data_IF_087794656838
#
_entry.id   IF_087794656838
#
_cell.length_a   1.000
_cell.length_b   1.000
_cell.length_c   1.000
_cell.angle_alpha   90.00
_cell.angle_beta   90.00
_cell.angle_gamma   90.00
#
_symmetry.space_group_name_H-M   'P 1'
#
loop_
_entity.id
_entity.type
_entity.pdbx_description
1 polymer ?
#
# COMPACT_ATOMS: atom_id res chain seq x y z
N UNK A 1 -14.98 -21.57 17.99
CA UNK A 1 -13.79 -22.05 17.54
C UNK A 1 -13.74 -23.17 16.41
N UNK A 2 -13.03 -22.89 15.55
CA UNK A 2 -13.35 -23.62 14.02
C UNK A 2 -11.95 -24.32 14.16
N UNK A 3 -12.18 -25.64 13.78
CA UNK A 3 -11.20 -26.87 13.77
C UNK A 3 -11.17 -27.41 12.66
N UNK A 4 -9.78 -26.65 11.56
CA UNK A 4 -9.36 -27.34 10.34
C UNK A 4 -8.14 -28.46 10.64
N UNK A 5 -8.63 -29.83 9.74
CA UNK A 5 -7.73 -30.91 9.91
C UNK A 5 -6.93 -29.94 8.74
N UNK A 6 -5.75 -30.32 9.09
CA UNK A 6 -4.39 -30.06 7.67
C UNK A 6 -3.69 -31.54 7.74
N UNK A 7 -3.21 -32.30 6.86
CA UNK A 7 -2.21 -33.52 6.52
C UNK A 7 -1.11 -32.84 6.54
N UNK A 8 0.21 -33.64 6.70
CA UNK A 8 1.28 -33.62 5.89
C UNK A 8 1.61 -34.60 4.94
N UNK A 9 2.03 -34.27 3.79
CA UNK A 9 2.45 -34.69 2.26
C UNK A 9 3.60 -35.48 2.85
N UNK A 10 3.45 -36.27 1.42
CA UNK A 10 4.70 -37.25 1.10
C UNK A 10 6.12 -36.97 1.12
N UNK A 11 6.43 -35.81 0.84
CA UNK A 11 7.59 -35.17 1.40
C UNK A 11 7.97 -33.85 2.16
N UNK A 12 7.56 -34.11 3.49
CA UNK A 12 6.97 -33.30 4.67
C UNK A 12 6.26 -31.73 4.41
N UNK A 13 5.69 -31.75 2.98
CA UNK A 13 4.52 -30.45 2.67
C UNK A 13 3.36 -30.70 3.67
N UNK A 14 2.65 -29.75 4.23
CA UNK A 14 1.58 -29.12 4.91
C UNK A 14 0.44 -29.00 3.77
N UNK A 15 -0.60 -29.89 3.29
CA UNK A 15 -1.72 -29.86 2.98
C UNK A 15 -2.66 -28.76 3.39
N UNK A 16 -2.85 -27.93 3.06
CA UNK A 16 -3.84 -27.03 3.68
C UNK A 16 -4.84 -27.13 2.94
N UNK A 17 -6.15 -27.43 3.39
CA UNK A 17 -7.65 -27.68 3.20
C UNK A 17 -7.77 -25.95 2.13
N UNK A 18 -8.49 -26.66 0.89
CA UNK A 18 -9.44 -25.20 0.04
C UNK A 18 -9.80 -24.01 0.67
N UNK A 19 -10.68 -24.46 1.96
CA UNK A 19 -11.43 -23.21 2.84
C UNK A 19 -10.09 -22.50 3.23
N UNK A 20 -9.42 -23.03 4.05
CA UNK A 20 -8.49 -22.13 4.86
C UNK A 20 -7.45 -21.77 3.53
N UNK A 21 -7.04 -22.27 2.52
CA UNK A 21 -6.17 -21.58 1.88
C UNK A 21 -6.88 -20.50 1.20
N UNK A 22 -8.38 -20.21 0.55
CA UNK A 22 -8.77 -19.22 0.62
C UNK A 22 -9.22 -18.06 2.01
N UNK A 23 -9.24 -18.95 2.88
CA UNK A 23 -9.36 -17.52 4.30
C UNK A 23 -8.51 -16.58 4.12
N UNK A 24 -7.12 -17.50 3.93
CA UNK A 24 -5.80 -16.84 4.22
C UNK A 24 -5.19 -16.11 2.81
N UNK A 25 -5.99 -16.15 2.01
CA UNK A 25 -5.61 -15.63 0.66
C UNK A 25 -4.30 -16.60 -0.03
N UNK A 26 -4.08 -17.36 0.36
CA UNK A 26 -2.56 -18.44 0.19
C UNK A 26 -3.18 -19.00 -1.76
N UNK A 27 -1.61 -18.53 -2.41
CA UNK A 27 -1.10 -19.29 -3.72
C UNK A 27 -0.15 -20.51 -3.42
N UNK A 28 -0.37 -21.03 -4.77
CA UNK A 28 0.75 -21.93 -4.77
C UNK A 28 2.38 -21.33 -4.35
N UNK A 29 3.46 -22.47 -3.80
CA UNK A 29 4.46 -21.25 -3.67
C UNK A 29 4.79 -20.07 -2.73
N UNK A 30 3.56 -19.67 -2.56
CA UNK A 30 3.32 -19.01 -0.86
C UNK A 30 4.58 -19.77 0.55
N UNK A 31 5.23 -18.97 0.55
CA UNK A 31 6.15 -19.50 2.03
C UNK A 31 5.15 -18.75 3.31
N UNK A 32 5.16 -19.62 4.49
CA UNK A 32 4.81 -19.36 5.29
C UNK A 32 6.10 -19.63 7.16
N UNK A 33 5.38 -18.67 7.49
CA UNK A 33 6.11 -18.96 8.71
C UNK A 33 5.42 -19.89 10.23
N UNK A 34 5.94 -20.77 10.44
CA UNK A 34 5.44 -21.15 11.87
C UNK A 34 5.77 -21.06 13.07
N UNK A 35 5.29 -20.14 13.73
CA UNK A 35 6.03 -19.47 14.83
C UNK A 35 4.84 -20.41 16.36
N UNK A 36 6.32 -20.42 17.02
CA UNK A 36 5.29 -21.40 18.47
C UNK A 36 6.18 -20.57 19.64
N UNK A 37 4.97 -20.08 19.91
CA UNK A 37 4.78 -19.24 21.41
C UNK A 37 5.13 -20.67 22.94
N UNK A 38 5.18 -19.29 23.68
CA UNK A 38 5.73 -20.28 25.16
C UNK A 38 5.10 -20.93 25.45
N UNK A 39 3.97 -20.99 24.96
CA UNK A 39 2.73 -22.42 25.58
C UNK A 39 2.91 -23.09 24.46
N UNK A 40 3.35 -23.31 23.32
CA UNK A 40 3.19 -24.52 22.48
C UNK A 40 2.18 -24.14 21.20
N UNK A 41 1.69 -22.74 21.48
CA UNK A 41 0.78 -22.67 19.98
C UNK A 41 1.58 -22.33 19.08
N UNK A 42 1.16 -22.82 17.84
CA UNK A 42 1.48 -23.17 16.78
C UNK A 42 0.54 -21.55 16.01
N UNK A 43 1.28 -20.55 15.49
CA UNK A 43 0.60 -19.10 14.91
C UNK A 43 1.59 -19.65 13.57
N UNK A 44 0.45 -19.53 12.40
CA UNK A 44 0.85 -19.29 10.89
C UNK A 44 0.78 -17.85 10.58
N UNK A 45 1.83 -17.60 9.97
CA UNK A 45 1.52 -16.04 9.25
C UNK A 45 2.13 -16.29 7.69
N UNK A 46 1.78 -15.75 6.77
CA UNK A 46 2.87 -15.80 5.66
C UNK A 46 4.32 -15.17 5.97
N UNK A 47 5.07 -16.17 5.53
CA UNK A 47 6.72 -15.57 5.79
C UNK A 47 6.65 -14.01 4.85
N UNK A 48 7.47 -13.30 5.39
CA UNK A 48 7.52 -12.06 4.65
C UNK A 48 7.46 -12.17 3.17
N UNK A 49 6.09 -11.66 2.41
CA UNK A 49 6.09 -11.55 1.32
C UNK A 49 7.17 -10.69 0.56
N UNK A 50 7.76 -11.83 -0.02
CA UNK A 50 9.10 -11.54 -1.16
C UNK A 50 8.86 -9.99 -1.63
N UNK A 51 9.05 -8.83 -1.27
CA UNK A 51 8.82 -7.44 -1.65
C UNK A 51 10.38 -7.70 -2.60
N UNK A 52 10.09 -6.90 -3.61
CA UNK A 52 11.77 -6.55 -4.46
C UNK A 52 11.82 -5.22 -3.57
N UNK A 53 12.97 -4.79 -4.23
CA UNK A 53 13.81 -3.27 -3.80
C UNK A 53 12.63 -2.28 -5.07
N UNK A 54 11.78 -1.06 -4.66
CA UNK A 54 11.64 -0.02 -4.79
C UNK A 54 12.31 0.63 -5.56
N UNK A 55 11.59 0.58 -7.10
CA UNK A 55 12.39 0.96 -8.03
C UNK A 55 11.79 2.60 -8.31
N UNK A 56 12.57 3.54 -9.02
CA UNK A 56 12.32 4.88 -9.36
C UNK A 56 11.34 5.53 -8.70
N UNK A 57 11.07 5.53 -7.51
CA UNK A 57 10.12 6.32 -6.38
C UNK A 57 10.91 7.52 -5.89
N UNK A 58 11.84 7.09 -4.61
CA UNK A 58 12.38 8.54 -4.18
C UNK A 58 14.04 8.05 -4.12
N UNK A 59 14.74 7.37 -5.03
CA UNK A 59 15.92 7.19 -5.04
C UNK A 59 16.47 8.19 -4.71
N UNK A 60 16.29 9.51 -4.99
CA UNK A 60 17.24 10.68 -4.90
C UNK A 60 17.31 11.03 -3.79
N UNK A 61 16.03 11.09 -3.27
CA UNK A 61 15.58 11.39 -1.05
C UNK A 61 16.53 10.37 -0.36
N UNK A 62 16.01 9.10 -0.95
CA UNK A 62 17.16 8.56 -0.42
C UNK A 62 18.73 8.10 -0.44
N UNK A 63 18.67 8.76 -1.09
CA UNK A 63 20.66 8.91 -1.81
C UNK A 63 20.90 10.05 -0.94
N UNK A 64 20.28 10.94 -1.58
CA UNK A 64 20.33 12.71 -0.54
C UNK A 64 20.85 12.50 1.38
N UNK A 65 19.59 11.81 1.33
CA UNK A 65 20.04 11.00 3.16
C UNK A 65 20.79 10.62 3.77
N UNK A 66 21.25 9.45 2.72
CA UNK A 66 22.30 8.63 3.05
C UNK A 66 23.74 9.66 3.25
N UNK A 67 24.13 9.81 2.31
CA UNK A 67 25.22 11.10 1.81
C UNK A 67 25.13 11.47 2.95
N UNK A 68 24.09 12.24 3.26
CA UNK A 68 23.95 13.51 4.76
C UNK A 68 24.40 12.63 6.39
N UNK A 69 23.91 11.42 5.95
CA UNK A 69 24.43 10.44 7.17
C UNK A 69 26.04 10.00 6.84
N UNK A 70 26.81 10.38 5.84
CA UNK A 70 28.20 10.23 5.47
C UNK A 70 28.46 8.65 4.51
N UNK A 71 27.11 8.53 4.39
CA UNK A 71 27.59 6.83 3.32
C UNK A 71 28.14 6.67 2.69
N UNK A 72 29.17 6.34 1.63
CA UNK A 72 29.85 6.50 0.75
C UNK A 72 30.39 5.07 0.10
N UNK A 73 30.66 4.73 -0.78
CA UNK A 73 30.68 3.50 -2.05
C UNK A 73 30.09 2.53 -1.94
N UNK A 74 30.20 1.19 -1.15
CA UNK A 74 29.77 0.01 -1.26
C UNK A 74 28.81 0.06 0.12
N UNK A 75 29.12 1.20 1.30
CA UNK A 75 28.30 1.41 2.04
C UNK A 75 26.75 1.64 1.48
N UNK A 76 27.01 2.71 0.81
CA UNK A 76 25.88 3.76 0.16
C UNK A 76 25.15 2.76 -0.35
N UNK A 77 25.40 1.40 -1.18
CA UNK A 77 24.70 0.94 -1.99
C UNK A 77 24.32 -0.02 -1.46
N UNK A 78 24.33 -0.81 -0.48
CA UNK A 78 24.02 -1.33 0.18
C UNK A 78 22.55 -0.74 1.45
N UNK A 79 22.97 -0.16 1.86
CA UNK A 79 21.84 0.89 2.59
C UNK A 79 20.92 1.60 1.92
N UNK A 80 21.40 1.16 0.64
CA UNK A 80 20.32 2.05 -0.46
C UNK A 80 19.28 1.06 -0.67
N UNK A 81 19.67 -0.14 -0.88
CA UNK A 81 18.91 -1.57 -1.25
C UNK A 81 18.11 -1.53 -0.19
N UNK A 82 18.69 -1.44 1.13
CA UNK A 82 17.93 -2.00 2.45
C UNK A 82 16.28 -1.16 2.44
N UNK A 83 17.26 0.41 1.93
CA UNK A 83 16.17 0.98 2.45
C UNK A 83 15.14 0.74 0.85
N UNK A 84 15.27 0.53 0.04
CA UNK A 84 14.46 0.41 -1.13
C UNK A 84 13.59 -1.09 -0.63
N UNK A 85 14.08 -2.20 0.16
CA UNK A 85 13.30 -3.21 0.71
C UNK A 85 12.53 -2.82 1.50
N UNK A 86 13.06 -2.02 2.20
CA UNK A 86 12.21 -1.38 3.35
C UNK A 86 11.13 -0.47 3.00
N UNK A 87 11.12 0.43 2.26
CA UNK A 87 10.01 1.13 1.92
C UNK A 87 9.09 0.06 0.95
N UNK A 88 8.95 -0.58 0.28
CA UNK A 88 8.55 -1.71 -0.48
C UNK A 88 7.27 -2.49 0.71
N UNK A 89 8.17 -2.94 1.94
CA UNK A 89 7.67 -4.06 2.63
C UNK A 89 6.03 -2.84 3.18
N UNK A 90 7.04 -1.37 3.64
CA UNK A 90 6.15 -0.77 4.39
C UNK A 90 4.72 -0.71 2.85
N UNK A 91 4.83 -0.20 1.91
CA UNK A 91 3.86 -0.10 1.04
C UNK A 91 3.35 -1.70 0.97
N UNK A 92 3.17 -2.50 1.02
CA UNK A 92 3.26 -3.72 0.86
C UNK A 92 1.73 -4.08 2.44
N UNK A 93 2.56 -3.38 3.30
CA UNK A 93 1.81 -3.74 4.84
C UNK A 93 0.39 -2.77 4.51
N UNK A 94 0.75 -1.37 4.05
CA UNK A 94 -0.26 -0.49 3.98
C UNK A 94 -1.31 -0.94 2.98
N UNK A 95 -1.15 -1.98 1.92
CA UNK A 95 -1.94 -2.09 1.14
C UNK A 95 -2.98 -3.22 1.92
N UNK A 96 -2.25 -4.25 2.68
CA UNK A 96 -3.09 -5.40 2.62
C UNK A 96 -4.20 -4.67 4.37
N UNK A 97 -2.92 -3.73 4.69
CA UNK A 97 -3.95 -2.83 6.33
C UNK A 97 -5.06 -2.24 5.77
N UNK A 98 -5.28 -1.85 4.55
CA UNK A 98 -6.09 -0.67 3.95
C UNK A 98 -7.04 -2.00 3.09
N UNK A 99 -6.98 -2.84 2.62
CA UNK A 99 -7.82 -4.20 2.08
C UNK A 99 -8.77 -4.65 3.38
N UNK A 100 -8.09 -4.57 4.45
CA UNK A 100 -8.67 -5.18 5.76
C UNK A 100 -9.31 -4.27 6.14
N UNK A 101 -8.80 -3.11 6.37
CA UNK A 101 -10.31 -1.85 7.00
C UNK A 101 -11.16 -1.79 5.91
N UNK A 102 -11.27 -1.36 4.32
CA UNK A 102 -12.48 -1.96 3.75
C UNK A 102 -13.28 -2.78 4.02
N UNK A 103 -12.34 -4.23 4.52
CA UNK A 103 -13.47 -5.22 4.31
C UNK A 103 -14.31 -5.22 5.90
N UNK A 104 -13.75 -4.36 6.77
CA UNK A 104 -14.34 -4.33 8.06
C UNK A 104 -15.34 -2.74 8.31
N UNK A 105 -15.66 -2.30 6.88
CA UNK A 105 -16.40 -1.38 6.81
C UNK A 105 -15.58 0.34 7.46
N UNK A 106 -14.40 -0.25 7.60
CA UNK A 106 -13.76 1.25 8.17
C UNK A 106 -12.63 2.22 6.98
N UNK A 107 -13.28 2.14 6.27
CA UNK A 107 -13.04 2.98 4.81
C UNK A 107 -14.25 3.87 4.28
N UNK A 108 -14.12 4.88 3.92
CA UNK A 108 -15.12 5.57 3.41
C UNK A 108 -14.62 5.73 1.91
N UNK A 109 -15.78 5.74 0.89
CA UNK A 109 -15.89 6.70 -0.62
C UNK A 109 -15.56 7.80 -0.34
N UNK A 110 -14.57 8.37 -1.39
CA UNK A 110 -13.51 9.40 -1.39
C UNK A 110 -14.11 10.95 -1.45
N UNK A 111 -15.59 10.27 -1.91
CA UNK A 111 -16.47 11.46 -2.15
C UNK A 111 -17.21 11.88 -0.70
N UNK A 112 -17.33 11.37 0.51
CA UNK A 112 -17.94 11.08 1.71
C UNK A 112 -16.51 11.87 2.41
N UNK A 113 -15.36 11.87 1.84
CA UNK A 113 -14.17 12.80 2.43
C UNK A 113 -14.95 14.41 2.40
N UNK A 114 -14.82 14.60 4.51
CA UNK A 114 -15.50 15.53 4.29
C UNK A 114 -14.29 16.89 3.69
N UNK A 115 -13.04 16.99 3.58
CA UNK A 115 -11.65 17.83 3.36
C UNK A 115 -12.42 18.15 1.73
N UNK A 116 -12.78 17.01 0.94
CA UNK A 116 -13.59 16.98 -0.81
C UNK A 116 -14.68 17.50 -0.87
N UNK A 117 -15.73 17.38 0.49
CA UNK A 117 -16.75 17.66 0.06
C UNK A 117 -17.48 19.01 0.44
N UNK A 118 -16.63 19.71 1.11
CA UNK A 118 -16.02 20.86 1.62
C UNK A 118 -15.75 22.09 -0.03
N UNK A 119 -15.80 21.35 -1.04
CA UNK A 119 -15.11 21.52 -2.13
C UNK A 119 -16.25 21.54 -2.99
N UNK A 120 -17.36 21.61 -2.40
CA UNK A 120 -18.92 21.60 -3.58
C UNK A 120 -19.41 20.90 -4.47
N UNK A 121 -17.92 19.68 -4.93
CA UNK A 121 -17.67 18.77 -6.09
C UNK A 121 -18.98 17.66 -5.78
N UNK A 122 -20.09 17.49 -6.56
CA UNK A 122 -21.26 16.74 -7.24
C UNK A 122 -20.52 15.52 -8.07
N UNK A 123 -20.92 14.65 -7.16
CA UNK A 123 -20.68 13.37 -7.93
C UNK A 123 -21.34 13.04 -9.11
N UNK A 124 -20.96 13.07 -10.58
CA UNK A 124 -21.52 13.27 -11.63
C UNK A 124 -22.21 11.94 -12.38
N UNK A 125 -20.14 10.88 -12.27
CA UNK A 125 -20.34 9.41 -12.73
C UNK A 125 -19.74 8.40 -11.72
N UNK A 126 -20.33 6.91 -11.92
CA UNK A 126 -19.86 6.00 -11.41
C UNK A 126 -18.71 5.51 -12.97
N UNK A 127 -17.43 5.39 -12.18
CA UNK A 127 -16.25 4.91 -12.34
C UNK A 127 -16.18 3.26 -12.50
N UNK A 128 -15.72 2.80 -12.72
CA UNK A 128 -15.73 1.12 -13.22
C UNK A 128 -15.08 0.31 -11.54
N UNK A 129 -14.10 1.59 -11.07
CA UNK A 129 -13.83 0.87 -9.59
C UNK A 129 -14.45 1.95 -8.67
N UNK A 130 -14.25 1.34 -7.39
CA UNK A 130 -14.78 2.30 -6.28
C UNK A 130 -13.13 2.55 -5.42
N UNK A 131 -13.01 3.85 -5.78
CA UNK A 131 -11.66 4.34 -4.85
C UNK A 131 -12.41 4.71 -3.19
N UNK A 132 -11.69 4.26 -2.01
CA UNK A 132 -11.90 4.09 -1.25
C UNK A 132 -10.80 4.64 -0.42
N UNK A 133 -11.15 5.32 0.65
CA UNK A 133 -10.22 5.85 1.56
C UNK A 133 -10.22 5.49 3.33
N UNK A 134 -9.25 4.95 3.68
CA UNK A 134 -9.03 4.76 5.38
C UNK A 134 -8.91 6.20 5.61
N UNK A 135 -9.08 5.85 7.05
CA UNK A 135 -8.97 6.81 8.01
C UNK A 135 -7.86 7.71 8.26
N UNK A 136 -6.61 7.08 7.91
CA UNK A 136 -5.00 8.11 7.64
C UNK A 136 -5.22 8.57 6.24
N UNK A 137 -5.86 8.10 4.77
CA UNK A 137 -5.99 8.70 3.54
C UNK A 137 -6.81 10.39 4.12
N UNK A 138 -8.09 10.35 5.11
CA UNK A 138 -8.52 10.88 5.39
C UNK A 138 -7.79 12.11 6.08
N UNK A 139 -6.79 11.40 7.30
CA UNK A 139 -5.94 12.58 7.66
C UNK A 139 -5.14 12.79 6.80
N UNK A 140 -4.57 12.64 5.73
CA UNK A 140 -3.75 13.27 4.55
C UNK A 140 -4.41 14.27 3.93
N UNK A 141 -6.01 14.37 4.03
CA UNK A 141 -6.99 15.02 3.22
C UNK A 141 -6.57 16.53 4.07
N UNK A 142 -6.96 16.21 4.86
CA UNK A 142 -7.29 16.91 5.93
C UNK A 142 -5.96 17.82 6.21
N UNK A 143 -4.64 17.46 6.38
CA UNK A 143 -3.91 18.31 6.57
C UNK A 143 -3.10 19.10 5.07
N UNK A 144 -3.74 19.08 4.04
CA UNK A 144 -3.43 19.79 2.55
C UNK A 144 -4.51 21.08 2.67
N UNK A 145 -3.64 21.93 2.13
CA UNK A 145 -3.97 23.45 1.59
C UNK A 145 -5.18 23.09 0.79
N UNK A 146 -6.47 24.23 1.08
CA UNK A 146 -7.39 24.27 -0.12
C UNK A 146 -6.87 24.24 -1.34
N UNK A 147 -5.90 24.97 -2.14
CA UNK A 147 -5.23 24.81 -3.31
C UNK A 147 -4.61 23.33 -3.52
N UNK A 148 -4.04 22.54 -2.75
CA UNK A 148 -3.67 21.34 -2.75
C UNK A 148 -4.69 20.23 -3.31
N UNK A 149 -5.54 20.95 -2.50
CA UNK A 149 -7.20 19.73 -2.57
C UNK A 149 -7.96 19.61 -3.77
N UNK A 150 -8.29 20.99 -4.46
CA UNK A 150 -8.61 21.39 -5.98
C UNK A 150 -8.53 19.92 -7.02
N UNK A 151 -7.25 19.43 -7.25
CA UNK A 151 -6.82 18.50 -8.28
C UNK A 151 -7.03 17.23 -7.83
N UNK A 152 -7.48 16.74 -6.54
CA UNK A 152 -7.48 15.39 -5.98
C UNK A 152 -8.83 14.54 -6.45
N UNK A 153 -9.87 15.55 -6.37
CA UNK A 153 -10.90 14.59 -7.05
C UNK A 153 -10.94 14.26 -8.55
N UNK A 154 -10.12 15.29 -9.15
CA UNK A 154 -10.31 15.21 -10.64
C UNK A 154 -9.35 13.15 -11.06
N UNK A 155 -7.89 13.41 -9.94
CA UNK A 155 -7.10 12.72 -9.87
C UNK A 155 -7.95 11.24 -9.39
N UNK A 156 -8.80 11.21 -8.70
CA UNK A 156 -9.70 9.64 -8.08
C UNK A 156 -11.00 9.85 -8.88
N UNK A 157 -11.21 10.89 -9.97
CA UNK A 157 -11.99 10.30 -10.92
C UNK A 157 -11.60 9.25 -12.12
N UNK A 158 -10.15 9.84 -12.37
CA UNK A 158 -9.73 9.36 -13.14
C UNK A 158 -9.33 8.09 -12.76
N UNK A 159 -8.95 7.87 -11.30
CA UNK A 159 -9.05 6.29 -10.95
C UNK A 159 -10.25 5.23 -11.13
N UNK A 160 -11.20 5.67 -11.03
CA UNK A 160 -11.96 5.24 -10.76
C UNK A 160 -12.73 4.57 -12.89
N UNK A 161 -12.21 5.60 -13.50
CA UNK A 161 -12.06 4.95 -14.73
C UNK A 161 -11.05 3.90 -15.30
N UNK A 162 -9.81 4.09 -15.52
CA UNK A 162 -8.56 3.36 -15.22
C UNK A 162 -7.38 3.62 -14.09
N UNK A 163 -7.46 2.78 -13.74
CA UNK A 163 -6.40 2.74 -12.57
C UNK A 163 -5.11 2.35 -13.05
N UNK A 164 -5.29 1.97 -13.73
CA UNK A 164 -3.72 1.29 -14.71
C UNK A 164 -3.20 2.11 -15.35
N UNK A 165 -3.58 3.23 -15.93
CA UNK A 165 -3.37 4.72 -16.89
C UNK A 165 -1.62 5.22 -16.12
N UNK A 166 -1.40 5.11 -14.91
CA UNK A 166 -0.45 5.67 -14.13
C UNK A 166 0.55 4.88 -13.76
N UNK A 167 2.08 5.52 -13.04
CA UNK A 167 2.90 4.59 -13.27
C UNK A 167 2.95 3.40 -11.89
N UNK A 168 3.05 2.44 -12.55
CA UNK A 168 3.45 1.34 -11.51
C UNK A 168 4.56 1.15 -10.56
N UNK A 169 4.28 0.89 -9.06
CA UNK A 169 5.29 1.13 -8.40
C UNK A 169 6.21 -0.51 -8.21
N UNK A 170 7.14 -0.89 -9.27
CA UNK A 170 7.77 -2.30 -8.74
C UNK A 170 8.88 -2.34 -7.53
N UNK A 171 8.01 -3.23 -6.94
CA UNK A 171 8.83 -3.67 -5.43
C UNK A 171 7.95 -4.48 -4.74
N UNK A 172 6.63 -3.65 -4.30
CA UNK A 172 5.31 -4.18 -3.34
C UNK A 172 5.09 -5.17 -4.29
N UNK A 173 4.04 -6.31 -3.38
CA UNK A 173 4.43 -7.20 -3.88
C UNK A 173 2.28 -7.11 -4.33
N UNK A 174 1.68 -6.11 -3.46
CA UNK A 174 0.71 -5.89 -4.60
C UNK A 174 0.17 -4.19 -5.59
N UNK A 175 -0.15 -4.83 -5.98
CA UNK A 175 -0.17 -3.59 -7.60
C UNK A 175 -0.40 -2.50 -6.86
N UNK A 176 0.30 -2.01 -6.63
CA UNK A 176 0.37 -0.29 -6.62
C UNK A 176 1.38 0.57 -7.17
N UNK A 177 0.68 1.71 -6.94
CA UNK A 177 0.56 2.64 -8.61
C UNK A 177 0.83 3.91 -7.85
N UNK A 178 1.45 4.56 -8.20
CA UNK A 178 1.25 6.32 -8.39
C UNK A 178 0.63 7.01 -9.02
N UNK A 179 -0.15 8.24 -8.53
CA UNK A 179 -0.41 9.31 -9.71
C UNK A 179 0.92 10.78 -9.01
N UNK A 180 1.34 11.93 -9.87
CA UNK A 180 1.88 12.55 -9.63
C UNK A 180 1.44 13.88 -10.50
N UNK A 181 0.96 14.46 -9.17
CA UNK A 181 0.65 15.74 -9.51
C UNK A 181 1.19 17.27 -9.30
N UNK A 182 1.04 18.38 -9.78
CA UNK A 182 1.77 19.65 -9.65
C UNK A 182 0.39 20.76 -8.71
N UNK A 183 0.18 21.25 -7.66
CA UNK A 183 -0.05 22.25 -6.50
C UNK A 183 0.74 23.49 -6.86
N UNK A 184 0.55 24.37 -7.82
CA UNK A 184 1.79 25.78 -7.12
C UNK A 184 3.06 25.05 -7.87
N UNK A 185 4.11 25.41 -6.94
CA UNK A 185 5.44 24.56 -6.91
C UNK A 185 5.83 23.45 -6.16
N UNK A 186 4.69 22.34 -5.55
CA UNK A 186 5.14 21.57 -5.03
C UNK A 186 4.49 20.13 -5.95
N UNK A 187 5.21 18.98 -6.16
CA UNK A 187 4.79 18.27 -6.51
C UNK A 187 4.15 17.08 -5.18
N UNK A 188 2.77 16.59 -5.72
CA UNK A 188 2.31 15.86 -4.26
C UNK A 188 1.90 14.61 -5.48
N UNK A 189 1.82 13.68 -4.75
CA UNK A 189 1.56 12.48 -5.33
C UNK A 189 0.31 11.58 -4.55
N UNK A 190 -0.72 10.85 -5.52
CA UNK A 190 -1.43 9.77 -4.51
C UNK A 190 -0.91 8.37 -4.78
N UNK A 191 -0.73 7.79 -3.59
CA UNK A 191 -0.24 6.42 -3.64
C UNK A 191 -1.42 5.36 -2.99
N UNK A 192 -1.62 4.18 -4.52
CA UNK A 192 -2.82 3.49 -4.08
C UNK A 192 -2.82 2.30 -4.52
N UNK A 193 -3.62 1.23 -4.23
CA UNK A 193 -3.54 0.03 -4.53
C UNK A 193 -4.64 -0.78 -5.30
N UNK A 194 -4.62 -1.34 -6.47
CA UNK A 194 -5.89 -1.86 -7.07
C UNK A 194 -5.60 -3.31 -6.57
N UNK A 195 -7.02 -3.77 -6.30
CA UNK A 195 -7.53 -5.19 -6.30
C UNK A 195 -9.26 -5.52 -7.57
N UNK A 196 -7.86 -5.21 -8.58
CA UNK A 196 -8.50 -6.08 -9.72
C UNK A 196 -10.10 -6.88 -9.64
N UNK A 197 -9.86 -7.69 -8.94
CA UNK A 197 -11.12 -8.94 -8.89
C UNK A 197 -11.98 -8.28 -7.97
N UNK A 198 -11.88 -7.23 -6.77
CA UNK A 198 -13.16 -6.40 -6.22
C UNK A 198 -13.75 -5.13 -7.04
N UNK A 199 -12.86 -5.04 -7.83
CA UNK A 199 -13.44 -3.12 -8.41
C UNK A 199 -12.62 -2.01 -7.88
N UNK A 200 -11.90 -2.71 -6.89
CA UNK A 200 -11.27 -1.88 -5.44
C UNK A 200 -9.90 -0.69 -5.84
N UNK A 201 -10.22 0.06 -5.49
CA UNK A 201 -9.26 1.08 -4.67
C UNK A 201 -9.01 1.56 -3.82
N UNK A 202 -7.90 1.31 -3.57
CA UNK A 202 -7.25 1.74 -2.03
C UNK A 202 -6.13 2.81 -1.42
N UNK A 203 -6.88 4.18 -1.23
CA UNK A 203 -5.87 5.07 -0.91
C UNK A 203 -5.20 4.68 -0.18
N UNK A 204 -3.67 4.64 -0.20
CA UNK A 204 -2.92 4.52 0.80
C UNK A 204 -2.32 5.60 1.63
N UNK A 205 -2.07 6.65 0.33
CA UNK A 205 -1.19 8.07 0.96
C UNK A 205 -1.65 9.11 0.20
N UNK A 206 -2.21 10.44 0.21
CA UNK A 206 -1.81 11.71 -0.39
C UNK A 206 -0.87 12.89 0.25
N UNK A 207 -0.58 13.47 -0.54
CA UNK A 207 0.70 14.59 -0.20
C UNK A 207 1.84 15.71 -1.18
N UNK A 208 2.05 16.07 -0.50
CA UNK A 208 3.81 16.92 -0.84
C UNK A 208 4.52 15.48 -0.91
N UNK A 209 5.58 15.25 -2.27
CA UNK A 209 6.29 14.03 -2.50
C UNK A 209 7.16 14.00 -1.66
N UNK A 210 7.96 15.01 -0.51
CA UNK A 210 9.06 14.71 0.62
C UNK A 210 8.28 14.57 1.75
N UNK A 211 7.13 14.86 2.15
CA UNK A 211 6.15 14.13 2.90
C UNK A 211 5.92 12.85 3.33
N UNK A 212 5.09 12.29 1.85
CA UNK A 212 5.10 11.38 2.02
C UNK A 212 6.43 10.40 2.21
N UNK A 213 7.11 10.92 1.80
CA UNK A 213 8.69 9.93 2.00
C UNK A 213 9.09 10.05 3.13
N UNK A 214 9.36 10.87 4.10
CA UNK A 214 9.67 11.15 5.53
C UNK A 214 8.70 10.28 6.09
N UNK A 215 7.53 10.35 5.83
CA UNK A 215 6.07 9.71 6.53
C UNK A 215 6.22 7.93 6.44
N UNK A 216 6.62 7.81 5.34
CA UNK A 216 6.99 5.96 4.60
C UNK A 216 8.05 5.40 5.99
N UNK A 217 9.05 6.80 5.67
CA UNK A 217 10.69 6.63 5.83
C UNK A 217 10.45 5.97 7.79
N UNK A 218 9.55 6.98 8.23
CA UNK A 218 9.47 6.96 9.58
C UNK A 218 8.29 5.87 9.94
N UNK A 219 7.43 4.97 9.35
CA UNK A 219 7.06 3.95 9.70
C UNK A 219 7.84 2.90 9.70
N UNK A 220 8.83 2.68 9.35
CA UNK A 220 9.49 1.84 8.93
C UNK A 220 11.05 1.39 9.36
#
# INVERSE_FOLDING_TARGET
METYRVKVGTKGEIILPKELRELFGLVEEDTLDLCVDSEGKVFVRTAERSVRPLSDFFEDLIISDLLAEGCNGDCLKNKLLEHKLKLSTVLDRLSEEAHRAHKNGQSIRWWEAQALSSLGIHKTDRGQFNVMITTRGVHDLVVLRKEELKEIPAVFECLEQDPFAFKRLRGPFYETYRVSFRSGTKEHRVIYTVFSQENLIVILTVGAREVIYDRLNGIA
#
